data_IF_787342435929
#
_entry.id   IF_787342435929
#
_cell.length_a   1.000
_cell.length_b   1.000
_cell.length_c   1.000
_cell.angle_alpha   90.00
_cell.angle_beta   90.00
_cell.angle_gamma   90.00
#
_symmetry.space_group_name_H-M   'P 1'
#
loop_
_entity.id
_entity.type
_entity.pdbx_description
1 polymer ?
#
# COMPACT_ATOMS: atom_id res chain seq x y z
N UNK A 1 -17.39 33.49 -19.94
CA UNK A 1 -16.97 32.38 -18.76
C UNK A 1 -15.72 32.18 -19.07
N UNK A 2 -14.34 32.64 -18.16
CA UNK A 2 -13.39 31.93 -18.32
C UNK A 2 -13.28 30.44 -18.41
N UNK A 3 -12.23 29.96 -19.14
CA UNK A 3 -12.29 28.44 -18.76
C UNK A 3 -11.83 27.85 -17.77
N UNK A 4 -12.49 26.86 -16.75
CA UNK A 4 -12.02 26.52 -15.53
C UNK A 4 -10.65 25.51 -16.07
N UNK A 5 -10.00 26.01 -15.64
CA UNK A 5 -8.26 25.23 -16.09
C UNK A 5 -8.23 23.53 -15.56
N UNK A 6 -7.93 23.03 -16.72
CA UNK A 6 -7.92 21.62 -16.98
C UNK A 6 -6.72 21.39 -15.95
N UNK A 7 -7.34 20.94 -14.74
CA UNK A 7 -6.48 19.80 -13.86
C UNK A 7 -5.23 19.74 -14.55
N UNK A 8 -3.61 20.12 -13.99
CA UNK A 8 -2.79 19.60 -14.41
C UNK A 8 -2.24 18.28 -14.15
N UNK A 9 -2.16 17.82 -15.51
CA UNK A 9 -1.86 15.69 -15.69
C UNK A 9 -0.88 15.93 -14.81
N UNK A 10 -0.74 14.52 -13.65
CA UNK A 10 -0.07 14.22 -13.05
C UNK A 10 1.35 13.80 -13.74
N UNK A 11 2.55 14.29 -13.30
CA UNK A 11 3.60 14.21 -13.79
C UNK A 11 4.68 13.37 -12.54
N UNK A 12 5.96 12.96 -13.32
CA UNK A 12 6.68 12.24 -12.52
C UNK A 12 6.56 11.10 -11.71
N UNK A 13 6.30 10.51 -10.59
CA UNK A 13 5.83 9.28 -10.24
C UNK A 13 4.29 9.43 -10.15
N UNK A 14 3.73 10.21 -9.61
CA UNK A 14 2.05 10.50 -9.96
C UNK A 14 1.35 10.16 -11.12
N UNK A 15 2.50 10.22 -12.19
CA UNK A 15 1.63 9.74 -13.41
C UNK A 15 1.86 8.35 -13.60
N UNK A 16 2.13 7.02 -12.94
CA UNK A 16 2.64 5.98 -13.16
C UNK A 16 1.46 5.46 -13.54
N UNK A 17 0.95 4.56 -13.93
CA UNK A 17 -0.35 3.75 -14.13
C UNK A 17 -1.00 3.26 -13.22
N UNK A 18 -0.29 2.69 -11.80
CA UNK A 18 -0.97 2.60 -10.86
C UNK A 18 -1.32 3.29 -9.91
N UNK A 19 -1.31 4.64 -10.43
CA UNK A 19 -1.36 5.45 -9.14
C UNK A 19 -3.24 6.23 -9.33
N UNK A 20 -3.63 5.61 -8.08
CA UNK A 20 -5.04 6.54 -8.49
C UNK A 20 -5.09 7.90 -8.70
N UNK A 21 -5.93 8.64 -8.89
CA UNK A 21 -6.23 10.18 -8.70
C UNK A 21 -5.72 10.86 -7.00
N UNK A 22 -5.19 11.30 -7.49
CA UNK A 22 -4.33 12.22 -5.84
C UNK A 22 -5.90 13.19 -5.03
N UNK A 23 -5.86 12.47 -4.19
CA UNK A 23 -7.19 13.95 -3.62
C UNK A 23 -6.14 15.47 -3.15
N UNK A 24 -4.64 15.25 -3.02
CA UNK A 24 -4.27 16.15 -2.82
C UNK A 24 -4.28 17.10 -1.71
N UNK A 25 -3.72 18.58 -1.52
CA UNK A 25 -4.43 19.43 -0.72
C UNK A 25 -3.35 19.22 0.58
N UNK A 26 -3.27 20.16 1.58
CA UNK A 26 -1.99 20.52 2.48
C UNK A 26 -2.57 19.65 3.86
N UNK A 27 -3.16 19.01 3.49
CA UNK A 27 -3.33 17.36 5.05
C UNK A 27 -2.96 16.60 4.26
N UNK A 28 -2.48 16.23 2.70
CA UNK A 28 -2.62 14.63 2.39
C UNK A 28 -0.84 15.11 1.74
N UNK A 29 -0.21 14.07 1.89
CA UNK A 29 0.81 13.88 0.92
C UNK A 29 1.00 12.51 0.40
N UNK A 30 1.57 12.79 -1.19
CA UNK A 30 2.03 11.53 -2.31
C UNK A 30 3.44 11.61 -1.68
N UNK A 31 4.06 10.57 -1.76
CA UNK A 31 5.05 9.80 -1.46
C UNK A 31 5.18 8.30 -2.16
N UNK A 32 6.48 8.41 -2.86
CA UNK A 32 6.78 7.22 -3.53
C UNK A 32 8.32 7.21 -3.05
N UNK A 33 7.92 5.57 -2.23
CA UNK A 33 9.68 5.16 -1.81
C UNK A 33 10.12 4.63 -2.84
N UNK A 34 11.85 4.71 -3.24
CA UNK A 34 12.64 3.90 -3.94
C UNK A 34 13.64 3.22 -3.68
N UNK A 35 14.28 2.43 -4.16
CA UNK A 35 15.33 2.08 -3.97
C UNK A 35 16.00 1.76 -5.43
N UNK A 36 17.70 1.70 -5.08
CA UNK A 36 18.72 1.42 -6.38
C UNK A 36 18.29 -0.24 -6.85
N UNK A 37 18.49 0.25 -8.42
CA UNK A 37 18.29 -1.21 -8.91
C UNK A 37 19.53 -0.78 -9.88
N UNK A 38 20.07 -1.74 -10.11
CA UNK A 38 21.76 -1.45 -11.00
C UNK A 38 21.89 0.06 -11.53
N UNK A 39 22.37 0.96 -10.23
CA UNK A 39 22.63 2.25 -10.37
C UNK A 39 21.49 3.27 -10.65
N UNK A 40 20.22 2.53 -11.06
CA UNK A 40 19.09 3.20 -11.25
C UNK A 40 17.47 3.34 -9.60
N UNK A 41 17.07 4.68 -9.64
CA UNK A 41 16.09 4.94 -8.89
C UNK A 41 14.98 4.29 -9.37
N UNK A 42 14.53 3.04 -8.85
CA UNK A 42 13.07 2.48 -9.02
C UNK A 42 12.32 2.55 -7.99
N UNK A 43 10.81 2.64 -7.84
CA UNK A 43 9.79 2.90 -7.05
C UNK A 43 9.44 1.22 -6.14
N UNK A 44 9.59 1.41 -5.11
CA UNK A 44 8.90 0.55 -3.85
C UNK A 44 7.90 0.09 -4.36
N UNK A 45 7.39 1.15 -3.50
CA UNK A 45 6.16 1.50 -3.55
C UNK A 45 5.21 3.26 -3.75
N UNK A 46 4.30 3.42 -4.01
CA UNK A 46 4.03 4.61 -3.81
C UNK A 46 2.63 5.00 -2.65
N UNK A 47 2.20 5.96 -2.19
CA UNK A 47 0.91 6.41 -1.54
C UNK A 47 0.47 7.35 -1.47
N UNK A 48 -0.53 7.93 -0.92
CA UNK A 48 -1.02 9.02 -0.59
C UNK A 48 -1.61 8.86 1.07
N UNK A 49 -1.12 9.76 2.11
CA UNK A 49 -0.93 10.14 3.26
C UNK A 49 -2.20 11.20 3.92
N UNK A 50 -2.94 10.78 4.43
CA UNK A 50 -3.77 11.70 4.78
C UNK A 50 -3.18 12.05 6.68
N UNK A 51 -2.89 13.32 6.79
CA UNK A 51 -2.64 13.66 8.07
C UNK A 51 -3.69 13.44 9.35
N UNK A 52 -4.17 13.66 8.84
CA UNK A 52 -6.11 13.96 9.77
C UNK A 52 -5.91 12.37 10.08
N UNK A 53 -6.15 11.70 9.31
CA UNK A 53 -6.32 9.80 9.74
C UNK A 53 -5.16 9.04 10.12
N UNK A 54 -4.23 9.49 9.42
CA UNK A 54 -2.60 8.85 10.25
C UNK A 54 -2.52 7.45 9.61
N UNK A 55 -3.00 7.79 8.47
CA UNK A 55 -3.17 6.30 7.51
C UNK A 55 -3.09 7.03 5.94
N UNK A 56 -2.44 6.09 5.29
CA UNK A 56 -2.62 6.29 3.60
C UNK A 56 -3.99 5.85 3.09
N UNK A 57 -4.33 6.70 2.37
CA UNK A 57 -5.79 5.88 1.49
C UNK A 57 -5.32 4.90 0.55
N UNK A 58 -4.05 4.42 0.13
CA UNK A 58 -3.68 3.70 -0.78
C UNK A 58 -2.39 3.16 -0.51
N UNK A 59 -1.97 2.41 -1.30
CA UNK A 59 -0.41 1.81 -1.52
C UNK A 59 -0.61 1.13 -2.91
N UNK A 60 0.48 1.71 -3.84
CA UNK A 60 0.71 1.37 -5.08
C UNK A 60 1.58 1.10 -5.77
N UNK A 61 1.98 -0.58 -6.37
CA UNK A 61 3.06 -0.91 -6.47
C UNK A 61 3.16 -1.92 -7.53
N UNK A 62 3.83 -2.34 -8.40
CA UNK A 62 4.26 -2.82 -9.27
C UNK A 62 5.20 -4.36 -9.16
N UNK A 63 4.94 -5.41 -9.82
CA UNK A 63 5.65 -6.45 -10.33
C UNK A 63 6.36 -6.06 -11.42
N UNK A 64 7.20 -7.05 -11.83
CA UNK A 64 8.24 -6.64 -13.50
C UNK A 64 9.19 -7.67 -13.30
N UNK A 65 9.96 -7.55 -14.33
CA UNK A 65 10.99 -8.56 -14.61
C UNK A 65 12.21 -8.44 -13.28
N UNK A 66 12.02 -6.72 -12.98
CA UNK A 66 13.16 -6.20 -12.07
C UNK A 66 12.85 -6.43 -10.50
N UNK A 67 11.70 -7.30 -10.76
CA UNK A 67 11.28 -7.01 -9.10
C UNK A 67 11.14 -8.80 -7.85
N UNK A 68 11.92 -9.75 -8.68
CA UNK A 68 11.87 -11.32 -8.87
C UNK A 68 13.55 -10.64 -7.07
N UNK A 69 13.30 -11.79 -6.57
CA UNK A 69 14.36 -11.92 -5.36
C UNK A 69 13.38 -12.60 -3.79
N UNK A 70 14.53 -12.82 -2.86
CA UNK A 70 14.25 -13.71 -2.06
C UNK A 70 14.94 -13.42 -0.85
N UNK A 71 15.12 -12.08 -0.25
CA UNK A 71 16.17 -11.68 0.67
C UNK A 71 15.50 -11.82 1.87
N UNK A 72 14.07 -12.72 1.83
CA UNK A 72 13.56 -12.49 2.83
C UNK A 72 12.84 -11.25 3.89
N UNK A 73 12.50 -11.91 5.17
CA UNK A 73 11.70 -10.97 5.53
C UNK A 73 12.86 -9.77 6.49
N UNK A 74 12.79 -8.67 6.16
CA UNK A 74 14.11 -7.93 7.19
C UNK A 74 13.32 -6.71 8.25
N UNK A 75 12.25 -7.60 9.23
CA UNK A 75 11.54 -6.13 10.39
C UNK A 75 12.07 -5.43 10.66
N UNK A 76 11.72 -3.98 10.37
CA UNK A 76 12.19 -2.91 10.59
C UNK A 76 11.22 -1.64 10.93
N UNK A 77 10.11 -1.91 11.91
CA UNK A 77 9.02 -1.01 12.04
C UNK A 77 9.36 0.42 12.15
N UNK A 78 9.38 1.22 11.78
CA UNK A 78 9.66 2.81 12.08
C UNK A 78 8.54 3.76 11.61
N UNK A 79 8.41 5.01 12.06
CA UNK A 79 8.01 5.96 11.82
C UNK A 79 8.70 6.40 9.80
N UNK A 80 7.67 6.45 9.04
CA UNK A 80 8.31 7.02 7.58
C UNK A 80 8.55 8.05 7.49
N UNK A 81 10.26 8.36 7.09
CA UNK A 81 10.99 9.02 7.50
C UNK A 81 10.57 10.52 5.97
N UNK A 82 9.62 10.32 5.25
CA UNK A 82 9.19 11.48 4.67
C UNK A 82 8.29 11.89 5.33
N UNK A 83 7.41 11.50 5.94
CA UNK A 83 6.50 12.71 6.67
C UNK A 83 6.94 12.99 7.79
N UNK A 84 6.23 14.17 8.07
CA UNK A 84 6.66 15.16 9.15
C UNK A 84 6.00 14.37 10.61
N UNK A 85 6.71 14.15 11.62
CA UNK A 85 7.35 13.62 12.63
C UNK A 85 5.72 13.65 13.93
N UNK A 86 5.04 14.68 13.49
CA UNK A 86 3.82 14.95 14.00
C UNK A 86 2.73 14.10 13.54
N UNK A 87 2.56 14.00 12.04
CA UNK A 87 1.61 13.15 11.43
C UNK A 87 1.99 12.12 11.50
N UNK A 88 3.27 11.41 11.37
CA UNK A 88 3.70 10.03 11.20
C UNK A 88 3.35 9.04 12.41
N UNK A 89 2.53 7.76 11.77
CA UNK A 89 2.20 6.68 12.89
C UNK A 89 3.23 6.06 13.37
N UNK A 90 3.69 5.88 14.67
CA UNK A 90 4.55 5.04 15.19
C UNK A 90 3.95 3.48 15.74
N UNK A 91 5.51 2.62 15.63
CA UNK A 91 5.09 1.13 16.14
C UNK A 91 4.64 1.10 16.79
N UNK A 92 5.01 1.90 18.11
CA UNK A 92 4.17 1.87 19.67
C UNK A 92 2.75 2.22 19.68
N UNK A 93 2.38 2.41 18.86
CA UNK A 93 0.92 3.39 18.73
C UNK A 93 0.03 2.39 18.89
N UNK A 94 0.04 1.31 18.04
CA UNK A 94 -0.38 -0.31 17.93
C UNK A 94 -0.34 -1.15 19.29
N UNK A 95 0.77 -1.03 20.27
CA UNK A 95 0.38 -1.48 21.29
C UNK A 95 -0.28 -1.29 21.91
N UNK A 96 -0.75 -3.04 22.68
CA UNK A 96 -2.06 -3.11 23.40
C UNK A 96 -3.52 -2.57 22.72
N UNK A 97 -3.73 -1.97 21.31
CA UNK A 97 -4.71 -1.57 21.12
C UNK A 97 -5.73 -2.43 20.20
N UNK A 98 -5.16 -3.89 20.48
CA UNK A 98 -6.27 -4.47 20.09
C UNK A 98 -5.90 -5.29 18.25
N UNK A 99 -5.44 -4.37 17.50
CA UNK A 99 -5.39 -4.37 16.18
C UNK A 99 -3.75 -4.86 16.21
N UNK A 100 -3.60 -5.88 15.10
CA UNK A 100 -2.23 -6.11 14.39
C UNK A 100 -1.77 -5.55 13.76
N UNK A 101 -0.69 -4.96 13.13
CA UNK A 101 0.32 -3.94 12.15
C UNK A 101 0.21 -4.80 10.90
N UNK A 102 -0.90 -4.40 9.83
CA UNK A 102 -1.32 -5.17 9.09
C UNK A 102 -0.83 -4.31 8.09
N UNK A 103 0.20 -4.78 7.15
CA UNK A 103 1.33 -4.53 5.78
C UNK A 103 -0.18 -4.09 4.35
N UNK A 104 -0.33 -3.27 3.66
CA UNK A 104 -1.29 -2.77 2.30
C UNK A 104 0.10 -3.38 1.58
N UNK A 105 1.34 -2.75 1.32
CA UNK A 105 1.95 -3.70 0.45
C UNK A 105 3.16 -4.62 1.27
N UNK A 106 2.61 -6.24 1.21
CA UNK A 106 3.22 -7.17 2.03
C UNK A 106 4.66 -7.13 1.63
N UNK A 107 5.21 -7.37 3.28
CA UNK A 107 6.80 -7.35 2.88
C UNK A 107 7.49 -8.87 1.41
N UNK A 108 6.80 -9.88 1.68
CA UNK A 108 7.11 -10.63 0.62
C UNK A 108 6.73 -10.64 -0.90
N UNK A 109 6.33 -9.53 -0.75
CA UNK A 109 5.89 -8.56 -2.13
C UNK A 109 7.10 -7.78 -3.14
N UNK A 110 8.32 -7.37 -2.04
CA UNK A 110 9.43 -6.55 -2.00
C UNK A 110 10.95 -7.28 -1.52
N UNK A 111 10.75 -8.49 -2.06
CA UNK A 111 11.73 -9.33 -1.54
C UNK A 111 12.97 -8.94 -2.42
N UNK A 112 12.91 -8.33 -3.39
CA UNK A 112 14.21 -8.07 -4.36
C UNK A 112 15.59 -7.88 -3.66
N UNK A 113 15.02 -6.26 -2.81
CA UNK A 113 16.44 -6.06 -1.87
C UNK A 113 16.13 -5.71 -0.56
N UNK A 114 17.40 -5.88 0.22
CA UNK A 114 17.49 -5.59 1.91
C UNK A 114 16.14 -4.60 2.19
N UNK A 115 16.74 -3.41 1.51
CA UNK A 115 16.21 -2.01 1.70
C UNK A 115 15.05 -1.90 1.35
N UNK A 116 14.42 -2.56 -0.09
CA UNK A 116 12.92 -2.49 -0.04
C UNK A 116 12.42 -3.07 0.33
N UNK A 117 12.46 -4.25 1.07
CA UNK A 117 11.73 -5.11 2.42
C UNK A 117 11.38 -4.30 3.32
N UNK A 118 12.59 -3.63 4.20
CA UNK A 118 12.29 -2.93 5.31
C UNK A 118 11.27 -1.59 4.70
N UNK A 119 11.30 -1.00 3.50
CA UNK A 119 10.30 -0.03 3.42
C UNK A 119 9.17 -0.40 3.53
N UNK A 120 8.90 -1.78 3.55
CA UNK A 120 7.19 -2.01 3.34
C UNK A 120 7.38 -2.02 5.22
N UNK A 121 8.07 -1.59 5.93
CA UNK A 121 7.87 -1.96 7.68
C UNK A 121 7.94 -0.21 7.83
N UNK A 122 8.07 0.71 6.74
CA UNK A 122 7.27 2.24 7.39
C UNK A 122 5.76 2.38 7.50
N UNK A 123 5.38 2.65 8.98
CA UNK A 123 4.20 2.69 9.61
C UNK A 123 3.27 3.56 8.36
N UNK A 124 3.83 4.21 7.85
CA UNK A 124 2.57 4.33 6.42
C UNK A 124 2.18 3.59 5.35
N UNK A 125 2.69 2.61 5.44
CA UNK A 125 2.61 1.14 5.20
C UNK A 125 1.02 0.22 5.81
N UNK A 126 1.06 0.50 7.02
CA UNK A 126 0.33 -0.44 7.82
C UNK A 126 -0.34 0.20 8.19
N UNK A 127 -1.52 -0.83 8.70
CA UNK A 127 -2.99 -0.42 8.89
C UNK A 127 -3.32 -1.00 10.01
N UNK A 128 -4.27 -0.66 10.89
CA UNK A 128 -5.01 -2.01 11.89
C UNK A 128 -5.65 -2.65 11.41
N UNK A 129 -5.39 -4.01 11.68
CA UNK A 129 -5.94 -4.80 10.94
C UNK A 129 -6.72 -5.89 12.24
N UNK A 130 -7.44 -6.46 12.06
CA UNK A 130 -8.22 -7.82 13.06
C UNK A 130 -7.29 -8.65 12.58
N UNK A 131 -6.23 -9.41 14.16
CA UNK A 131 -5.45 -10.83 13.56
C UNK A 131 -6.45 -11.47 13.47
N UNK A 132 -7.45 -11.69 14.23
CA UNK A 132 -8.24 -12.91 14.32
C UNK A 132 -9.59 -12.88 13.03
N UNK A 133 -9.53 -13.53 12.33
CA UNK A 133 -10.57 -13.50 10.97
C UNK A 133 -10.25 -12.73 9.98
N UNK A 134 -9.71 -11.64 10.02
CA UNK A 134 -8.64 -10.90 9.06
C UNK A 134 -7.55 -11.05 8.44
N UNK A 135 -6.50 -10.96 9.13
CA UNK A 135 -5.01 -11.31 8.45
C UNK A 135 -4.43 -12.22 9.32
N UNK A 136 -5.32 -13.03 9.56
CA UNK A 136 -4.40 -14.57 10.36
C UNK A 136 -4.36 -15.60 8.81
N UNK A 137 -3.94 -16.48 8.89
CA UNK A 137 -3.44 -17.59 7.94
C UNK A 137 -4.55 -18.24 7.72
N UNK A 138 -5.20 -17.97 5.89
CA UNK A 138 -6.25 -18.30 5.40
C UNK A 138 -7.76 -17.76 5.68
N UNK A 139 -7.56 -16.57 6.58
CA UNK A 139 -8.71 -15.76 6.39
C UNK A 139 -8.98 -14.35 4.65
N UNK A 140 -9.38 -13.73 4.53
CA UNK A 140 -10.06 -13.09 3.44
C UNK A 140 -8.87 -12.12 2.99
N UNK A 141 -8.01 -11.14 3.74
CA UNK A 141 -6.93 -10.61 3.65
C UNK A 141 -5.82 -11.37 3.09
N UNK A 142 -5.40 -12.37 4.32
CA UNK A 142 -4.27 -13.10 3.80
C UNK A 142 -4.09 -14.25 2.82
N UNK A 143 -5.52 -14.40 2.19
CA UNK A 143 -5.73 -15.31 1.10
C UNK A 143 -5.74 -14.38 -0.29
N UNK A 144 -6.34 -12.94 -0.03
CA UNK A 144 -5.43 -12.24 -1.37
C UNK A 144 -4.33 -11.91 -1.51
N UNK A 145 -3.62 -11.36 -0.37
CA UNK A 145 -2.12 -11.34 -0.22
C UNK A 145 -1.41 -12.51 -0.80
N UNK A 146 -1.72 -13.49 -0.72
CA UNK A 146 -0.92 -14.81 -0.99
C UNK A 146 -0.87 -15.33 -2.92
N UNK A 147 -2.65 -14.43 -3.26
CA UNK A 147 -2.58 -14.90 -4.43
C UNK A 147 -2.12 -13.62 -5.18
N UNK A 148 -2.12 -12.43 -4.61
CA UNK A 148 -1.17 -11.10 -5.40
C UNK A 148 0.40 -11.64 -5.29
N UNK A 149 0.64 -12.20 -4.62
CA UNK A 149 2.19 -12.86 -4.25
C UNK A 149 2.69 -14.06 -5.55
N UNK A 150 1.60 -14.76 -5.69
CA UNK A 150 1.81 -15.88 -6.45
C UNK A 150 1.99 -14.91 -8.01
N UNK A 151 0.57 -14.63 -8.69
CA UNK A 151 0.79 -13.42 -9.66
C UNK A 151 2.26 -13.05 -9.52
N UNK A 152 2.63 -12.12 -8.50
CA UNK A 152 4.18 -11.37 -8.86
C UNK A 152 5.19 -12.05 -8.93
N UNK A 153 4.75 -13.19 -8.04
CA UNK A 153 6.38 -14.39 -8.44
C UNK A 153 6.78 -14.74 -9.86
N UNK A 154 5.14 -14.82 -10.67
CA UNK A 154 5.16 -15.29 -12.04
C UNK A 154 5.68 -13.95 -12.78
N UNK A 155 5.47 -12.94 -12.87
CA UNK A 155 5.47 -11.81 -13.06
C UNK A 155 6.70 -11.42 -13.37
N UNK A 156 7.19 -11.50 -12.52
CA UNK A 156 8.99 -11.68 -12.06
C UNK A 156 10.02 -12.06 -13.35
N UNK A 157 9.17 -13.40 -13.70
CA UNK A 157 9.85 -14.24 -14.66
C UNK A 157 9.68 -14.02 -16.46
N UNK A 158 8.60 -12.97 -16.26
CA UNK A 158 8.23 -12.32 -18.00
C UNK A 158 8.90 -11.69 -18.08
N UNK A 159 7.77 -10.87 -19.12
CA UNK A 159 8.20 -9.13 -20.30
C UNK A 159 6.59 -8.37 -19.11
N UNK A 160 5.59 -9.05 -19.16
CA UNK A 160 4.55 -8.40 -18.41
C UNK A 160 4.84 -7.77 -17.09
N UNK A 161 3.76 -7.25 -17.21
CA UNK A 161 3.81 -6.06 -15.60
C UNK A 161 2.39 -6.40 -14.45
N UNK A 162 2.27 -6.29 -13.42
CA UNK A 162 1.49 -6.80 -12.75
C UNK A 162 1.04 -5.24 -11.91
N UNK A 163 0.23 -4.71 -11.65
CA UNK A 163 0.03 -3.20 -11.19
C UNK A 163 -1.20 -3.92 -10.25
N UNK A 164 -0.57 -2.84 -8.98
CA UNK A 164 -1.31 -3.49 -7.40
C UNK A 164 -1.63 -2.46 -6.59
N UNK A 165 -2.97 -1.84 -6.44
CA UNK A 165 -3.15 -0.97 -5.21
C UNK A 165 -4.22 -1.51 -4.53
N UNK A 166 -3.58 -1.62 -3.07
CA UNK A 166 -4.38 -1.81 -1.65
C UNK A 166 -4.54 -0.92 -0.65
N UNK A 167 -5.83 -0.94 -0.03
CA UNK A 167 -6.12 0.38 0.99
C UNK A 167 -7.24 -0.11 1.75
N UNK A 168 -7.27 0.15 3.25
CA UNK A 168 -8.19 0.29 4.05
C UNK A 168 -9.01 1.70 3.72
N UNK A 169 -10.01 1.53 3.74
CA UNK A 169 -11.26 2.65 3.67
C UNK A 169 -11.36 3.56 4.81
N UNK A 170 -10.57 4.72 4.47
CA UNK A 170 -10.59 6.02 5.24
C UNK A 170 -11.54 7.29 4.96
N UNK A 171 -12.43 7.93 5.92
CA UNK A 171 -13.06 8.40 5.33
C UNK A 171 -14.24 8.80 6.01
N UNK A 172 -15.09 9.99 5.74
CA UNK A 172 -16.28 10.25 7.00
C UNK A 172 -17.26 8.39 6.73
N UNK A 173 -17.83 7.96 7.31
CA UNK A 173 -18.58 7.12 7.53
C UNK A 173 -18.13 5.65 7.07
N UNK A 174 -16.66 5.42 6.51
CA UNK A 174 -15.69 4.42 6.29
C UNK A 174 -14.97 3.92 7.82
N UNK A 175 -14.95 4.88 8.59
CA UNK A 175 -13.90 4.27 9.57
C UNK A 175 -15.26 3.87 10.92
N UNK A 176 -14.43 2.77 11.47
CA UNK A 176 -15.13 1.76 12.81
C UNK A 176 -14.76 2.45 13.75
N UNK A 177 -13.30 3.04 13.62
CA UNK A 177 -12.95 3.89 15.01
C UNK A 177 -11.58 4.58 14.73
N UNK A 178 -10.88 4.67 16.36
CA UNK A 178 -9.61 4.82 15.67
C UNK A 178 -8.52 4.21 16.99
N UNK A 179 -7.46 4.06 16.80
CA UNK A 179 -6.17 3.84 17.34
C UNK A 179 -5.64 5.31 18.19
N UNK A 180 -5.90 5.25 19.63
CA UNK A 180 -5.72 6.53 20.49
C UNK A 180 -6.14 7.15 19.89
N UNK A 181 -7.13 7.53 19.37
CA UNK A 181 -8.25 8.76 19.22
C UNK A 181 -7.71 9.31 17.84
N UNK A 182 -6.23 8.77 16.91
CA UNK A 182 -5.76 9.36 15.59
C UNK A 182 -5.52 8.51 14.87
N UNK A 183 -5.06 6.94 14.86
CA UNK A 183 -4.98 6.18 13.62
C UNK A 183 -6.39 5.76 13.33
N UNK A 184 -7.05 6.08 12.02
CA UNK A 184 -8.27 5.32 11.67
C UNK A 184 -7.95 3.74 11.49
N UNK A 185 -9.07 3.30 11.80
CA UNK A 185 -9.69 1.83 11.73
C UNK A 185 -10.53 1.58 10.62
N UNK A 186 -10.05 1.13 9.17
CA UNK A 186 -10.75 0.93 8.24
C UNK A 186 -12.17 0.29 8.71
N UNK A 187 -13.21 0.45 8.02
CA UNK A 187 -14.38 -0.45 7.78
C UNK A 187 -14.42 -1.92 6.94
N UNK A 188 -13.56 -1.12 5.30
CA UNK A 188 -13.52 -1.95 4.47
C UNK A 188 -11.65 -2.13 4.08
N UNK A 189 -11.34 -2.92 3.30
CA UNK A 189 -10.80 -3.04 2.54
C UNK A 189 -10.10 -3.45 1.26
N UNK A 190 -9.68 -2.97 0.72
CA UNK A 190 -9.74 -3.37 -1.05
C UNK A 190 -8.43 -3.59 -1.45
N UNK A 191 -7.94 -4.64 -2.81
CA UNK A 191 -7.20 -5.01 -3.81
C UNK A 191 -7.94 -4.34 -4.75
N UNK A 192 -6.62 -3.77 -5.84
CA UNK A 192 -7.18 -3.42 -7.29
C UNK A 192 -5.90 -4.30 -7.86
N UNK A 193 -6.15 -5.19 -8.82
CA UNK A 193 -4.95 -5.94 -9.75
C UNK A 193 -5.09 -5.61 -11.29
N UNK A 194 -4.49 -5.05 -12.15
CA UNK A 194 -3.94 -4.76 -13.12
C UNK A 194 -2.95 -5.66 -14.03
N UNK A 195 -3.21 -6.30 -14.39
CA UNK A 195 -2.48 -7.28 -15.75
C UNK A 195 -2.26 -6.45 -16.65
N UNK A 196 -0.95 -6.65 -17.55
CA UNK A 196 -0.72 -6.42 -18.70
C UNK A 196 0.37 -6.98 -18.99
N UNK A 197 -0.26 -7.55 -20.42
CA UNK A 197 1.12 -7.88 -21.11
C UNK A 197 0.54 -7.80 -22.97
N UNK A 198 2.08 -7.62 -23.01
CA UNK A 198 1.78 -6.59 -24.08
C UNK A 198 1.00 -4.84 -24.48
N UNK A 199 -0.12 -5.17 -25.44
CA UNK A 199 -1.56 -4.26 -25.35
C UNK A 199 -2.52 -4.86 -24.68
N UNK A 200 -2.25 -5.76 -24.33
CA UNK A 200 -3.23 -6.33 -23.36
C UNK A 200 -3.50 -6.59 -22.17
N UNK A 201 -4.57 -6.03 -21.34
CA UNK A 201 -5.04 -5.89 -20.03
C UNK A 201 -6.22 -6.43 -19.62
N UNK A 202 -6.11 -7.02 -17.81
CA UNK A 202 -7.12 -7.85 -17.21
C UNK A 202 -6.52 -6.91 -16.21
N UNK A 203 -8.31 -6.72 -15.27
CA UNK A 203 -8.76 -6.48 -14.03
C UNK A 203 -9.29 -7.32 -13.13
N UNK A 204 -8.50 -7.37 -11.88
CA UNK A 204 -9.77 -7.98 -10.58
C UNK A 204 -9.66 -6.98 -9.33
N UNK A 205 -10.54 -6.72 -9.09
CA UNK A 205 -10.88 -6.27 -6.90
C UNK A 205 -11.53 -6.83 -6.74
N UNK A 206 -11.07 -6.63 -5.20
CA UNK A 206 -11.40 -7.08 -4.13
C UNK A 206 -11.40 -6.12 -2.95
N UNK A 207 -13.15 -6.48 -2.59
CA UNK A 207 -13.37 -5.56 -1.40
C UNK A 207 -13.95 -6.47 -0.14
N UNK A 208 -13.40 -6.33 0.86
CA UNK A 208 -13.05 -6.87 1.92
C UNK A 208 -14.43 -6.05 3.42
N UNK A 209 -14.98 -6.59 3.32
CA UNK A 209 -15.28 -6.21 4.87
C UNK A 209 -14.46 -6.39 6.44
N UNK A 210 -14.01 -5.70 7.32
CA UNK A 210 -12.98 -5.37 8.29
C UNK A 210 -13.51 -6.23 9.21
N UNK A 211 -14.19 -7.91 9.62
CA UNK A 211 -14.80 -8.07 10.61
C UNK A 211 -13.86 -9.55 10.54
N UNK A 212 -14.65 -9.96 11.65
CA UNK A 212 -13.91 -11.20 12.38
C UNK A 212 -13.90 -12.65 12.02
N UNK A 213 -15.34 -12.67 11.11
CA UNK A 213 -16.02 -13.66 10.52
C UNK A 213 -16.75 -13.44 9.07
N UNK A 214 -16.70 -13.82 8.19
CA UNK A 214 -17.85 -14.82 7.45
C UNK A 214 -18.82 -15.44 8.04
#
# INVERSE_FOLDING_TARGET
SNPVPDPEKPSGYASMLEIPALKGGSMNQFITHTTKRNGKDYPTYSLEYSYKYKHSYWIAYRFDNTTGGNVGRNEAYKPDPELPSQYAAKHNDYTNSGYTRGHLCASSDRQYSKEANQQTFYMSNISPQSGNGFNQSGSAWNTGEDKVQAWGYNISRSTDTLYVVKGGTIGEGMIKGYIKNEIAIPKYFFMAVLFRSGDNYKAIGFYMPHELSL
#
